data_IF_960945954513
#
_entry.id   IF_960945954513
#
_cell.length_a   1.000
_cell.length_b   1.000
_cell.length_c   1.000
_cell.angle_alpha   90.00
_cell.angle_beta   90.00
_cell.angle_gamma   90.00
#
_symmetry.space_group_name_H-M   'P 1'
#
loop_
_entity.id
_entity.type
_entity.pdbx_description
1 polymer ?
#
# COMPACT_ATOMS: atom_id res chain seq x y z
N UNK A 1 -34.51 0.60 -31.30
CA UNK A 1 -33.23 0.06 -30.52
C UNK A 1 -33.81 -0.65 -29.34
N UNK A 2 -33.37 -1.59 -29.08
CA UNK A 2 -33.65 -2.18 -27.79
C UNK A 2 -33.04 -1.81 -26.89
N UNK A 3 -33.77 -1.41 -25.55
CA UNK A 3 -32.90 -0.81 -24.42
C UNK A 3 -31.96 -1.83 -23.92
N UNK A 4 -30.46 -2.22 -24.18
CA UNK A 4 -29.58 -3.02 -23.60
C UNK A 4 -29.58 -2.50 -22.21
N UNK A 5 -29.73 -3.53 -20.85
CA UNK A 5 -29.58 -3.30 -19.89
C UNK A 5 -28.37 -3.69 -19.98
N UNK A 6 -27.08 -3.36 -19.39
CA UNK A 6 -26.11 -3.57 -18.96
C UNK A 6 -26.02 -4.20 -17.41
N UNK A 7 -25.76 -5.29 -17.08
CA UNK A 7 -25.81 -6.05 -15.68
C UNK A 7 -24.51 -6.33 -15.40
N UNK A 8 -24.04 -5.61 -14.16
CA UNK A 8 -22.81 -6.07 -14.10
C UNK A 8 -22.32 -7.17 -13.26
N UNK A 9 -21.98 -8.44 -14.01
CA UNK A 9 -21.24 -9.73 -13.28
C UNK A 9 -20.05 -9.73 -12.56
N UNK A 10 -19.90 -9.40 -11.33
CA UNK A 10 -18.68 -9.80 -10.36
C UNK A 10 -18.21 -10.91 -10.31
N UNK A 11 -16.94 -10.56 -9.77
CA UNK A 11 -15.99 -12.01 -9.21
C UNK A 11 -16.92 -12.46 -8.20
N UNK A 12 -16.45 -13.60 -7.99
CA UNK A 12 -16.96 -14.45 -7.05
C UNK A 12 -16.59 -14.01 -5.42
N UNK A 13 -17.31 -14.33 -4.90
CA UNK A 13 -16.74 -13.88 -3.37
C UNK A 13 -15.77 -14.50 -2.71
N UNK A 14 -14.81 -13.48 -2.35
CA UNK A 14 -13.66 -13.84 -1.51
C UNK A 14 -13.61 -14.16 -0.02
N UNK A 15 -12.84 -15.11 0.15
CA UNK A 15 -12.56 -15.53 1.90
C UNK A 15 -11.80 -13.75 2.60
N UNK A 16 -12.42 -13.62 3.64
CA UNK A 16 -11.36 -12.88 4.26
C UNK A 16 -10.65 -13.42 5.02
N UNK A 17 -8.94 -13.59 4.35
CA UNK A 17 -7.64 -14.33 5.14
C UNK A 17 -7.82 -13.68 6.48
N UNK A 18 -8.03 -12.60 6.76
CA UNK A 18 -7.84 -11.78 8.33
C UNK A 18 -9.03 -12.54 9.65
N UNK A 19 -9.72 -13.06 8.93
CA UNK A 19 -11.16 -13.58 9.32
C UNK A 19 -11.10 -14.85 10.08
N UNK A 20 -11.37 -15.18 11.51
CA UNK A 20 -11.51 -16.92 11.85
C UNK A 20 -12.56 -17.39 11.64
N UNK A 21 -12.46 -17.59 10.19
CA UNK A 21 -13.57 -18.53 9.85
C UNK A 21 -13.66 -19.91 9.94
N UNK A 22 -14.45 -20.52 10.17
CA UNK A 22 -14.48 -22.33 10.42
C UNK A 22 -14.66 -22.56 9.13
N UNK A 23 -13.99 -24.00 8.77
CA UNK A 23 -14.05 -24.85 7.96
C UNK A 23 -15.22 -25.18 7.27
N UNK A 24 -16.19 -25.14 7.84
CA UNK A 24 -17.64 -24.79 6.70
C UNK A 24 -17.91 -23.41 6.07
N UNK A 25 -17.70 -22.71 6.65
CA UNK A 25 -17.74 -21.18 6.49
C UNK A 25 -16.75 -20.85 5.14
N UNK A 26 -15.51 -21.08 5.31
CA UNK A 26 -14.89 -21.13 4.26
C UNK A 26 -15.53 -21.79 2.97
N UNK A 27 -16.20 -23.50 2.87
CA UNK A 27 -16.41 -24.05 1.92
C UNK A 27 -18.13 -23.34 1.73
N UNK A 28 -18.41 -22.57 1.88
CA UNK A 28 -19.65 -21.47 1.25
C UNK A 28 -19.34 -20.59 0.33
N UNK A 29 -17.76 -20.02 1.24
CA UNK A 29 -17.70 -19.01 -0.38
C UNK A 29 -17.53 -19.44 -1.18
N UNK A 30 -18.30 -18.46 -1.98
CA UNK A 30 -18.31 -18.80 -3.56
C UNK A 30 -16.89 -19.49 -4.18
N UNK A 31 -16.27 -18.59 -4.71
CA UNK A 31 -14.80 -18.61 -5.21
C UNK A 31 -14.31 -20.12 -4.24
N UNK A 32 -13.77 -20.28 -3.14
CA UNK A 32 -13.56 -21.94 -2.61
C UNK A 32 -14.62 -22.82 -3.10
N UNK A 33 -16.21 -22.33 -3.39
CA UNK A 33 -16.86 -23.81 -3.41
C UNK A 33 -16.71 -24.07 -4.88
N UNK A 34 -16.44 -22.93 -6.00
CA UNK A 34 -15.99 -23.27 -7.21
C UNK A 34 -14.71 -24.35 -7.48
N UNK A 35 -13.48 -23.82 -6.20
CA UNK A 35 -11.96 -24.45 -6.57
C UNK A 35 -12.53 -26.22 -5.84
N UNK A 36 -13.17 -26.18 -4.79
CA UNK A 36 -13.26 -27.61 -4.64
C UNK A 36 -13.98 -28.33 -5.20
N UNK A 37 -14.96 -27.96 -5.87
CA UNK A 37 -16.20 -28.76 -6.96
C UNK A 37 -14.94 -28.74 -8.24
N UNK A 38 -14.04 -28.22 -9.03
CA UNK A 38 -12.75 -28.27 -9.98
C UNK A 38 -12.05 -29.06 -9.09
N UNK A 39 -11.64 -29.20 -8.35
CA UNK A 39 -10.42 -30.21 -8.02
C UNK A 39 -11.14 -31.62 -7.87
N UNK A 40 -12.12 -31.96 -6.92
CA UNK A 40 -12.74 -32.98 -6.99
C UNK A 40 -13.52 -33.53 -8.51
N UNK A 41 -13.78 -32.91 -9.58
CA UNK A 41 -13.82 -33.09 -10.87
C UNK A 41 -12.92 -33.94 -11.43
N UNK A 42 -11.16 -33.78 -10.85
CA UNK A 42 -10.15 -34.15 -11.45
C UNK A 42 -9.96 -35.01 -10.35
N UNK A 43 -9.98 -35.19 -9.21
CA UNK A 43 -9.13 -35.44 -8.00
C UNK A 43 -10.40 -36.07 -6.80
N UNK A 44 -11.14 -37.16 -7.47
CA UNK A 44 -12.46 -37.57 -6.71
C UNK A 44 -11.90 -37.61 -5.36
N UNK A 45 -10.79 -37.62 -4.77
CA UNK A 45 -10.18 -38.51 -3.28
C UNK A 45 -9.89 -36.88 -2.94
N UNK A 46 -9.73 -36.21 -3.50
CA UNK A 46 -9.58 -34.62 -2.60
C UNK A 46 -10.22 -34.43 -1.44
N UNK A 47 -9.45 -34.66 -0.33
CA UNK A 47 -9.51 -34.31 0.78
C UNK A 47 -9.49 -32.79 1.13
N UNK A 48 -10.32 -32.37 2.24
CA UNK A 48 -10.48 -30.55 2.59
C UNK A 48 -10.15 -31.24 4.31
N UNK A 49 -9.21 -30.60 4.18
CA UNK A 49 -8.22 -30.36 5.83
C UNK A 49 -8.57 -28.70 6.37
N UNK A 50 -8.45 -28.26 7.28
CA UNK A 50 -8.35 -26.82 7.54
C UNK A 50 -7.04 -25.90 7.22
N UNK A 51 -5.55 -26.92 6.46
CA UNK A 51 -4.62 -26.19 5.57
C UNK A 51 -5.15 -26.37 4.54
N UNK A 52 -5.36 -27.40 3.68
CA UNK A 52 -6.00 -27.19 2.80
C UNK A 52 -7.00 -26.20 2.36
N UNK A 53 -8.05 -26.04 3.26
CA UNK A 53 -8.84 -24.85 3.07
C UNK A 53 -8.09 -23.64 2.97
N UNK A 54 -6.83 -23.02 4.14
CA UNK A 54 -6.06 -22.13 3.71
C UNK A 54 -5.56 -21.58 2.81
N UNK A 55 -4.39 -22.46 2.20
CA UNK A 55 -3.88 -22.65 0.49
C UNK A 55 -5.24 -22.72 -0.09
N UNK A 56 -6.45 -22.98 -0.37
CA UNK A 56 -7.39 -22.82 -1.12
C UNK A 56 -7.89 -21.15 -1.08
N UNK A 57 -8.14 -20.45 0.00
CA UNK A 57 -8.36 -19.49 0.33
C UNK A 57 -7.15 -18.45 -0.34
N UNK A 58 -6.36 -18.73 -0.09
CA UNK A 58 -4.85 -17.71 -0.87
C UNK A 58 -5.12 -17.70 -2.38
N UNK A 59 -5.09 -18.73 -3.21
CA UNK A 59 -5.37 -19.50 -4.30
C UNK A 59 -6.09 -18.71 -4.61
N UNK A 60 -7.86 -18.22 -4.43
CA UNK A 60 -8.71 -17.72 -4.70
C UNK A 60 -8.43 -16.25 -4.70
N UNK A 61 -8.44 -15.87 -3.67
CA UNK A 61 -7.63 -14.24 -3.05
C UNK A 61 -6.69 -14.18 -4.13
N UNK A 62 -5.95 -14.53 -4.50
CA UNK A 62 -4.93 -14.49 -5.61
C UNK A 62 -5.52 -13.87 -6.98
N UNK A 63 -6.34 -14.90 -7.15
CA UNK A 63 -6.58 -15.01 -8.80
C UNK A 63 -8.28 -13.87 -8.61
N UNK A 64 -8.29 -13.14 -7.76
CA UNK A 64 -9.54 -12.06 -7.89
C UNK A 64 -10.77 -12.70 -7.74
N UNK A 65 -11.28 -14.18 -7.42
CA UNK A 65 -12.86 -14.43 -7.19
C UNK A 65 -12.80 -14.49 -8.81
N UNK A 66 -12.13 -14.74 -9.60
CA UNK A 66 -12.23 -14.92 -11.54
C UNK A 66 -12.68 -16.32 -11.72
N UNK A 67 -13.86 -16.45 -12.25
CA UNK A 67 -14.54 -18.20 -12.22
C UNK A 67 -13.51 -18.77 -13.23
N UNK A 68 -12.82 -18.14 -14.49
CA UNK A 68 -11.98 -19.00 -15.33
C UNK A 68 -10.71 -19.07 -14.72
N UNK A 69 -9.94 -18.22 -14.18
CA UNK A 69 -8.74 -18.41 -13.47
C UNK A 69 -9.00 -19.72 -12.42
N UNK A 70 -10.07 -19.53 -11.82
CA UNK A 70 -10.04 -20.91 -10.69
C UNK A 70 -10.19 -21.72 -11.51
N UNK A 71 -11.22 -22.34 -12.72
CA UNK A 71 -11.73 -23.08 -13.33
C UNK A 71 -10.34 -24.06 -14.08
N UNK A 72 -8.91 -23.07 -14.08
CA UNK A 72 -8.28 -23.27 -15.08
C UNK A 72 -7.11 -23.51 -13.79
N UNK A 73 -7.16 -23.32 -12.61
CA UNK A 73 -5.92 -23.44 -11.86
C UNK A 73 -6.37 -24.85 -10.83
N UNK A 74 -7.78 -24.65 -10.57
CA UNK A 74 -8.17 -25.98 -9.65
C UNK A 74 -7.67 -27.70 -9.96
N UNK A 75 -7.73 -27.67 -11.74
CA UNK A 75 -7.34 -29.52 -12.03
C UNK A 75 -5.78 -29.04 -11.95
N UNK A 76 -5.30 -28.19 -11.59
CA UNK A 76 -3.56 -28.63 -11.15
C UNK A 76 -3.41 -29.36 -10.10
N UNK A 77 -4.02 -29.36 -8.47
CA UNK A 77 -4.40 -30.38 -7.71
C UNK A 77 -3.74 -31.99 -7.95
N UNK A 78 -4.15 -32.23 -9.09
CA UNK A 78 -3.91 -33.87 -10.14
C UNK A 78 -2.51 -33.33 -9.96
N UNK A 79 -1.56 -32.62 -10.20
CA UNK A 79 0.14 -32.59 -10.53
C UNK A 79 0.34 -31.86 -9.40
N UNK A 80 0.27 -31.11 -8.77
CA UNK A 80 1.18 -30.31 -7.65
C UNK A 80 0.20 -29.97 -6.44
N UNK A 81 0.90 -30.13 -5.47
CA UNK A 81 0.45 -29.50 -4.16
C UNK A 81 0.09 -28.60 -4.42
N UNK A 82 -0.81 -28.49 -2.92
CA UNK A 82 -1.36 -26.33 -3.51
C UNK A 82 -0.80 -25.68 -2.48
N UNK A 83 0.29 -26.17 -1.97
CA UNK A 83 1.19 -25.56 -1.43
C UNK A 83 2.13 -24.75 -2.70
N UNK A 84 2.33 -25.55 -3.19
CA UNK A 84 2.93 -25.83 -5.10
C UNK A 84 2.14 -24.56 -5.85
N UNK A 85 1.11 -24.67 -5.95
CA UNK A 85 0.08 -24.41 -6.52
C UNK A 85 0.30 -22.65 -5.92
N UNK A 86 0.12 -22.60 -4.88
CA UNK A 86 -0.05 -20.92 -4.34
C UNK A 86 1.18 -20.27 -4.58
N UNK A 87 2.58 -20.67 -4.15
CA UNK A 87 3.66 -20.11 -4.59
C UNK A 87 4.17 -19.72 -5.76
N UNK A 88 3.50 -20.60 -7.26
CA UNK A 88 3.49 -20.85 -8.57
C UNK A 88 2.73 -19.38 -8.94
N UNK A 89 1.48 -19.37 -8.19
CA UNK A 89 0.66 -18.12 -8.67
C UNK A 89 1.56 -17.05 -7.88
N UNK A 90 1.58 -16.91 -6.50
CA UNK A 90 2.63 -16.10 -6.21
C UNK A 90 3.52 -15.17 -7.32
N UNK A 91 4.68 -16.21 -7.27
CA UNK A 91 5.35 -15.52 -8.13
C UNK A 91 5.01 -15.37 -9.91
N UNK A 92 4.35 -15.96 -10.19
CA UNK A 92 3.86 -15.77 -11.64
C UNK A 92 2.52 -16.17 -12.36
N UNK A 93 1.78 -15.32 -12.85
CA UNK A 93 0.37 -15.98 -13.44
C UNK A 93 0.40 -16.47 -14.94
N UNK A 94 1.76 -16.39 -15.48
CA UNK A 94 1.93 -17.57 -16.42
C UNK A 94 2.28 -18.99 -16.76
N UNK A 95 2.21 -19.42 -15.23
CA UNK A 95 2.25 -20.90 -14.61
C UNK A 95 0.86 -21.76 -14.69
N UNK A 96 -0.30 -20.49 -15.10
CA UNK A 96 -2.15 -21.09 -15.17
C UNK A 96 -1.77 -21.81 -16.54
N UNK A 97 -2.04 -23.31 -16.59
CA UNK A 97 -2.01 -24.37 -18.17
C UNK A 97 -3.46 -23.70 -18.82
N UNK A 98 -2.93 -23.88 -19.88
CA UNK A 98 -4.11 -23.64 -20.86
C UNK A 98 -5.70 -24.40 -20.93
N UNK A 99 -6.58 -23.95 -20.85
CA UNK A 99 -7.44 -24.54 -21.15
C UNK A 99 -8.36 -25.49 -21.44
N UNK A 100 -9.21 -26.30 -21.33
CA UNK A 100 -9.62 -27.50 -22.37
C UNK A 100 -9.49 -26.92 -24.07
N UNK A 101 -9.04 -27.90 -25.29
CA UNK A 101 -8.88 -27.88 -26.24
C UNK A 101 -10.10 -27.46 -26.82
N UNK A 102 -11.17 -27.70 -26.41
CA UNK A 102 -12.48 -27.21 -27.69
C UNK A 102 -12.97 -25.76 -27.01
N UNK A 103 -12.28 -24.71 -25.96
CA UNK A 103 -12.68 -23.37 -26.26
C UNK A 103 -11.93 -22.74 -26.93
N UNK A 104 -12.81 -21.70 -27.14
CA UNK A 104 -11.81 -20.49 -28.04
C UNK A 104 -10.61 -20.31 -27.88
N UNK A 105 -9.27 -20.21 -28.60
CA UNK A 105 -8.12 -19.99 -28.15
C UNK A 105 -7.86 -18.93 -27.33
N UNK A 106 -8.75 -17.47 -27.02
CA UNK A 106 -9.02 -16.57 -26.13
C UNK A 106 -9.35 -17.33 -24.96
N UNK A 107 -9.87 -17.88 -24.94
CA UNK A 107 -10.46 -19.21 -23.65
C UNK A 107 -8.99 -19.90 -22.98
N UNK A 108 -8.35 -20.38 -23.52
CA UNK A 108 -7.93 -21.49 -23.44
C UNK A 108 -6.56 -21.04 -22.12
N UNK A 109 -6.41 -20.19 -21.81
CA UNK A 109 -5.41 -20.07 -20.85
C UNK A 109 -5.58 -18.19 -20.51
N UNK A 110 -5.23 -17.84 -19.26
CA UNK A 110 -5.81 -16.85 -19.01
C UNK A 110 -5.23 -15.71 -19.22
N UNK A 111 -3.44 -16.17 -19.50
CA UNK A 111 -2.61 -14.92 -20.15
C UNK A 111 -2.99 -14.36 -21.67
N UNK A 112 -3.61 -15.66 -22.52
CA UNK A 112 -3.91 -15.49 -23.65
C UNK A 112 -5.34 -14.39 -24.21
N UNK A 113 -6.21 -14.61 -23.06
CA UNK A 113 -7.45 -13.92 -22.68
C UNK A 113 -6.79 -12.50 -22.37
N UNK A 114 -5.65 -12.05 -21.49
CA UNK A 114 -5.43 -10.41 -21.21
C UNK A 114 -4.61 -9.97 -22.25
N UNK A 115 -3.78 -11.46 -22.99
CA UNK A 115 -3.48 -10.62 -24.42
C UNK A 115 -4.03 -10.25 -25.70
N UNK A 116 -5.09 -11.01 -25.65
CA UNK A 116 -6.23 -10.80 -26.55
C UNK A 116 -6.65 -9.34 -26.16
N UNK A 117 -7.33 -9.21 -24.94
CA UNK A 117 -8.10 -8.16 -24.56
C UNK A 117 -6.91 -6.73 -24.99
N UNK A 118 -5.86 -6.95 -24.41
CA UNK A 118 -5.38 -5.54 -24.74
C UNK A 118 -4.92 -5.55 -26.01
N UNK A 119 -4.91 -6.52 -27.49
CA UNK A 119 -5.00 -6.11 -28.82
C UNK A 119 -5.66 -5.50 -29.06
N UNK A 120 -6.65 -5.31 -28.31
CA UNK A 120 -8.13 -4.38 -28.71
C UNK A 120 -7.80 -2.83 -28.43
N UNK A 121 -6.69 -2.95 -27.96
CA UNK A 121 -5.96 -0.99 -27.37
C UNK A 121 -5.82 -0.70 -28.47
N UNK A 122 -5.92 0.55 -28.57
CA UNK A 122 -4.97 1.69 -29.13
C UNK A 122 -3.61 2.04 -28.17
N UNK A 123 -2.54 2.46 -28.50
CA UNK A 123 -1.66 2.35 -28.02
C UNK A 123 -1.52 3.18 -26.90
N UNK A 124 -2.12 3.98 -26.89
CA UNK A 124 -2.26 5.52 -25.48
C UNK A 124 -3.37 4.49 -24.14
N UNK A 125 -4.22 3.64 -24.86
CA UNK A 125 -5.03 3.28 -23.52
C UNK A 125 -4.41 1.73 -23.49
N UNK A 126 -3.04 0.93 -23.96
CA UNK A 126 -2.08 0.28 -23.78
C UNK A 126 -1.37 0.72 -22.81
N UNK A 127 -0.47 2.04 -23.08
CA UNK A 127 0.49 2.63 -21.97
C UNK A 127 -0.08 2.70 -21.15
N UNK A 128 -1.31 3.21 -21.03
CA UNK A 128 -2.31 3.69 -19.47
C UNK A 128 -2.74 2.63 -18.94
N UNK A 129 -3.00 1.48 -19.40
CA UNK A 129 -3.63 0.24 -18.91
C UNK A 129 -2.53 -0.42 -18.06
N UNK A 130 -1.16 -0.28 -19.18
CA UNK A 130 0.34 -1.08 -18.35
C UNK A 130 0.34 -0.22 -17.05
N UNK A 131 0.71 0.94 -17.14
CA UNK A 131 1.06 1.57 -16.06
C UNK A 131 0.34 1.99 -14.63
N UNK A 132 -1.14 1.47 -14.99
CA UNK A 132 -2.13 1.65 -13.34
C UNK A 132 -1.65 0.74 -13.05
N UNK A 133 -1.04 -0.31 -13.35
CA UNK A 133 0.11 -1.87 -12.55
C UNK A 133 0.75 -0.95 -11.01
N UNK A 134 1.14 0.07 -11.19
CA UNK A 134 2.12 0.76 -10.38
C UNK A 134 0.86 0.85 -9.46
N UNK A 135 -0.22 1.03 -8.83
CA UNK A 135 -0.84 1.11 -8.13
C UNK A 135 -1.17 0.41 -7.04
N UNK A 136 -1.21 -0.12 -5.85
CA UNK A 136 -1.47 -0.81 -5.08
C UNK A 136 -3.07 -0.42 -4.98
N UNK A 137 -4.08 -1.23 -4.89
CA UNK A 137 -5.47 -1.23 -4.38
C UNK A 137 -6.10 -0.15 -5.07
N UNK A 138 -5.49 0.56 -6.13
CA UNK A 138 -6.23 1.38 -7.28
C UNK A 138 -5.02 2.64 -6.95
N UNK A 139 -5.76 3.99 -7.62
CA UNK A 139 -5.83 5.50 -7.47
C UNK A 139 -6.72 6.07 -8.23
N UNK A 140 -6.21 7.55 -7.56
CA UNK A 140 -7.32 8.81 -8.05
C UNK A 140 -7.16 9.20 -9.11
N UNK A 141 -8.09 10.15 -10.03
CA UNK A 141 -8.06 10.61 -11.24
C UNK A 141 -6.83 11.28 -11.09
N UNK A 142 -6.42 12.27 -9.86
CA UNK A 142 -5.81 13.13 -10.04
C UNK A 142 -4.09 12.14 -9.60
N UNK A 143 -3.78 11.24 -8.87
CA UNK A 143 -2.93 10.52 -8.93
C UNK A 143 -2.63 9.36 -10.23
N UNK A 144 -3.51 9.40 -10.82
CA UNK A 144 -3.20 8.78 -12.46
C UNK A 144 -2.85 9.83 -13.24
N UNK A 145 -3.36 10.74 -13.07
CA UNK A 145 -2.64 11.98 -14.25
C UNK A 145 -1.34 12.15 -14.08
N UNK A 146 -0.94 12.67 -12.60
CA UNK A 146 0.28 13.12 -11.92
C UNK A 146 1.31 12.25 -12.25
N UNK A 147 0.46 10.79 -12.44
CA UNK A 147 1.73 9.76 -12.51
C UNK A 147 2.21 9.01 -13.97
N UNK A 148 0.90 9.03 -14.77
CA UNK A 148 1.20 8.27 -15.84
C UNK A 148 0.84 9.00 -16.81
N UNK A 149 0.58 10.13 -17.03
CA UNK A 149 0.36 10.75 -18.18
C UNK A 149 1.36 11.36 -18.92
N UNK A 150 2.91 11.07 -18.84
CA UNK A 150 3.59 10.83 -19.50
C UNK A 150 4.06 10.23 -21.18
N UNK A 151 3.92 10.85 -21.83
CA UNK A 151 3.59 10.53 -23.69
C UNK A 151 2.53 9.95 -23.93
N UNK A 152 2.01 10.35 -22.85
CA UNK A 152 0.06 10.12 -23.45
C UNK A 152 -0.49 10.86 -24.53
N UNK A 153 -0.95 10.72 -24.96
CA UNK A 153 -1.58 12.16 -26.29
C UNK A 153 -3.12 12.41 -26.17
N UNK A 154 -3.59 11.60 -25.46
CA UNK A 154 -5.02 11.55 -25.66
C UNK A 154 -5.54 11.81 -23.66
N UNK A 155 -6.28 12.50 -23.52
CA UNK A 155 -7.22 12.68 -22.25
C UNK A 155 -7.27 11.99 -21.58
N UNK A 156 -6.69 11.51 -20.47
CA UNK A 156 -6.38 10.43 -19.59
C UNK A 156 -7.73 9.92 -18.70
N UNK A 157 -8.58 10.50 -18.45
CA UNK A 157 -9.70 10.71 -18.31
C UNK A 157 -11.06 10.04 -19.14
N UNK A 158 -10.67 10.11 -20.51
CA UNK A 158 -11.67 9.32 -21.36
C UNK A 158 -10.48 7.66 -21.79
N UNK A 159 -9.68 7.80 -21.85
CA UNK A 159 -9.04 6.59 -21.83
C UNK A 159 -9.55 5.37 -20.72
N UNK A 160 -9.21 6.04 -19.07
CA UNK A 160 -9.73 5.22 -18.17
C UNK A 160 -11.03 4.74 -18.38
N UNK A 161 -12.24 5.87 -19.24
CA UNK A 161 -13.37 5.53 -19.11
C UNK A 161 -13.56 4.36 -20.47
N UNK A 162 -12.47 4.37 -21.53
CA UNK A 162 -12.54 3.24 -22.83
C UNK A 162 -12.12 2.17 -21.88
N UNK A 163 -11.70 2.04 -20.80
CA UNK A 163 -10.85 0.43 -20.38
C UNK A 163 -11.61 0.26 -19.44
N UNK A 164 -12.57 1.00 -18.74
CA UNK A 164 -13.34 0.74 -17.85
C UNK A 164 -14.85 0.02 -18.44
N UNK A 165 -15.38 0.98 -19.36
CA UNK A 165 -15.76 -0.11 -20.44
C UNK A 165 -15.62 -1.15 -21.73
N UNK A 166 -14.38 -1.53 -21.09
CA UNK A 166 -13.56 -2.70 -21.61
C UNK A 166 -13.46 -4.06 -20.44
N UNK A 167 -14.06 -3.58 -19.46
CA UNK A 167 -14.22 -4.02 -18.36
C UNK A 167 -12.57 -4.57 -17.74
N UNK A 168 -11.72 -3.54 -18.14
CA UNK A 168 -10.12 -4.02 -17.93
C UNK A 168 -9.77 -3.15 -16.53
N UNK A 169 -10.37 -2.21 -16.40
CA UNK A 169 -10.18 -1.31 -15.09
C UNK A 169 -11.62 -1.06 -14.66
N UNK A 170 -11.28 -0.99 -12.98
CA UNK A 170 -12.38 -1.29 -12.05
C UNK A 170 -13.13 0.41 -11.60
N UNK A 171 -13.91 0.88 -11.54
CA UNK A 171 -14.38 2.12 -10.71
C UNK A 171 -14.96 1.38 -9.93
N UNK A 172 -14.27 1.99 -8.39
CA UNK A 172 -14.80 1.73 -7.09
C UNK A 172 -15.00 2.87 -6.20
N UNK A 173 -15.96 3.61 -5.65
CA UNK A 173 -16.29 4.33 -4.97
C UNK A 173 -16.32 3.90 -3.26
N UNK A 174 -14.86 5.07 -2.66
CA UNK A 174 -14.59 4.82 -1.48
C UNK A 174 -14.91 5.42 -0.52
N UNK A 175 -14.56 4.93 0.95
CA UNK A 175 -15.62 5.69 1.74
C UNK A 175 -16.30 7.33 1.87
N UNK A 176 -14.89 8.17 1.13
CA UNK A 176 -14.66 9.26 1.26
C UNK A 176 -15.60 9.91 0.02
N UNK A 177 -16.35 9.01 -0.62
CA UNK A 177 -16.91 9.53 -1.64
C UNK A 177 -16.17 9.48 -2.96
N UNK A 178 -14.49 9.44 -3.22
CA UNK A 178 -13.97 9.25 -4.35
C UNK A 178 -13.40 8.13 -5.07
N UNK A 179 -13.58 8.34 -6.27
CA UNK A 179 -13.97 7.26 -7.40
C UNK A 179 -12.21 6.97 -7.47
N UNK A 180 -11.90 5.44 -7.18
CA UNK A 180 -10.61 5.42 -7.10
C UNK A 180 -10.55 3.88 -8.44
N UNK A 181 -9.58 3.95 -8.83
CA UNK A 181 -9.30 3.23 -10.89
C UNK A 181 -8.73 2.06 -10.24
N UNK A 182 -9.06 1.03 -10.31
CA UNK A 182 -7.91 -0.02 -10.18
C UNK A 182 -7.80 -1.45 -11.44
N UNK A 183 -7.07 -2.22 -11.11
CA UNK A 183 -6.67 -2.84 -11.79
C UNK A 183 -7.41 -4.39 -10.72
N UNK A 184 -7.53 -5.79 -10.86
CA UNK A 184 -7.45 -6.60 -10.94
C UNK A 184 -6.42 -7.50 -10.74
N UNK A 185 -6.43 -8.01 -9.08
CA UNK A 185 -4.67 -8.18 -9.00
C UNK A 185 -3.88 -9.20 -10.14
N UNK A 186 -4.50 -10.22 -10.85
CA UNK A 186 -4.32 -11.11 -12.01
C UNK A 186 -4.07 -10.27 -13.16
N UNK A 187 -4.77 -9.09 -13.44
CA UNK A 187 -4.38 -8.00 -14.30
C UNK A 187 -2.94 -7.11 -14.19
N UNK A 188 -3.57 -6.86 -12.35
CA UNK A 188 -2.57 -6.20 -11.94
C UNK A 188 -0.92 -6.81 -12.41
N UNK A 189 -0.20 -8.25 -12.26
CA UNK A 189 0.65 -8.42 -11.99
C UNK A 189 1.25 -8.96 -13.88
N UNK A 190 0.32 -9.07 -14.65
CA UNK A 190 0.45 -9.45 -16.34
C UNK A 190 0.58 -7.95 -16.58
N UNK A 191 0.30 -6.62 -16.24
CA UNK A 191 0.49 -5.21 -16.56
C UNK A 191 1.91 -5.25 -15.97
N UNK A 192 2.25 -5.70 -14.61
CA UNK A 192 3.79 -5.33 -14.07
C UNK A 192 4.75 -6.21 -15.05
N UNK A 193 4.80 -7.42 -15.30
CA UNK A 193 5.73 -8.23 -15.96
C UNK A 193 5.77 -7.37 -17.49
N UNK A 194 4.92 -6.70 -17.63
CA UNK A 194 4.97 -6.02 -19.27
C UNK A 194 5.56 -4.58 -19.46
N UNK A 195 5.23 -3.96 -17.95
CA UNK A 195 5.87 -2.65 -17.63
C UNK A 195 7.58 -2.79 -17.44
N UNK A 196 8.05 -4.35 -16.80
CA UNK A 196 9.59 -4.73 -16.62
C UNK A 196 9.74 -4.51 -17.90
N UNK A 197 9.52 -5.13 -18.86
CA UNK A 197 10.50 -5.55 -20.58
C UNK A 197 10.32 -3.75 -21.01
N UNK A 198 9.45 -3.15 -20.69
CA UNK A 198 9.93 -1.25 -21.53
C UNK A 198 10.51 -0.69 -20.80
N UNK A 199 11.43 -1.06 -19.33
CA UNK A 199 12.61 -0.13 -18.87
C UNK A 199 12.01 0.77 -18.41
N UNK A 200 10.27 1.18 -18.32
CA UNK A 200 9.72 2.28 -17.22
C UNK A 200 9.28 2.28 -16.19
N UNK A 201 9.67 1.05 -15.77
CA UNK A 201 9.12 0.65 -14.22
C UNK A 201 10.00 1.81 -13.19
N UNK A 202 11.22 1.29 -13.49
CA UNK A 202 12.23 2.67 -12.41
C UNK A 202 10.96 3.69 -12.29
N UNK A 203 11.34 4.69 -13.92
CA UNK A 203 10.57 5.96 -14.05
C UNK A 203 9.15 6.28 -13.25
N UNK A 204 8.39 5.45 -13.68
CA UNK A 204 7.11 5.25 -13.17
C UNK A 204 6.63 4.51 -11.25
N UNK A 205 7.80 3.78 -10.84
CA UNK A 205 8.07 4.21 -9.46
C UNK A 205 8.18 5.26 -8.91
N UNK A 206 9.41 5.78 -9.51
CA UNK A 206 9.95 7.03 -8.91
C UNK A 206 8.77 8.30 -8.62
N UNK A 207 7.61 8.09 -10.19
CA UNK A 207 6.70 9.20 -10.15
C UNK A 207 5.61 9.05 -9.27
N UNK A 208 5.25 7.65 -8.84
CA UNK A 208 4.20 7.54 -8.05
C UNK A 208 5.06 7.42 -6.26
N UNK A 209 6.08 7.38 -5.91
CA UNK A 209 6.67 7.45 -4.53
C UNK A 209 6.77 9.03 -4.59
N UNK A 210 7.51 9.93 -5.13
CA UNK A 210 6.92 11.14 -5.34
C UNK A 210 5.70 11.79 -5.08
N UNK A 211 4.54 11.77 -5.45
CA UNK A 211 3.42 11.47 -5.36
C UNK A 211 2.82 11.11 -3.83
N UNK A 212 3.13 10.19 -3.49
CA UNK A 212 2.44 9.91 -2.26
C UNK A 212 3.56 10.29 -1.14
N UNK A 213 4.48 11.09 -1.00
CA UNK A 213 6.07 11.23 -0.43
C UNK A 213 4.99 12.60 -0.43
N UNK A 214 4.08 13.55 -1.22
CA UNK A 214 4.15 14.73 -1.58
C UNK A 214 2.56 14.60 -0.37
N UNK A 215 1.84 13.68 -0.63
CA UNK A 215 0.85 13.66 0.08
C UNK A 215 0.42 12.92 1.38
N UNK A 216 1.25 12.93 1.89
CA UNK A 216 1.91 12.37 3.14
C UNK A 216 2.46 13.73 3.77
N UNK A 217 3.68 15.07 3.15
CA UNK A 217 3.75 15.71 3.71
C UNK A 217 3.01 16.70 4.01
N UNK A 218 1.70 16.98 3.00
CA UNK A 218 0.43 17.55 2.92
C UNK A 218 -0.67 17.49 3.95
N UNK A 219 -0.16 15.66 4.55
CA UNK A 219 -1.33 15.69 5.57
C UNK A 219 -0.93 15.77 7.00
N UNK A 220 0.08 16.07 7.03
CA UNK A 220 0.86 16.36 8.42
C UNK A 220 0.08 17.77 8.81
N UNK A 221 0.00 18.78 8.09
CA UNK A 221 -0.88 19.95 8.54
C UNK A 221 -2.48 19.97 8.64
N UNK A 222 -2.78 19.36 7.79
CA UNK A 222 -4.28 18.82 8.14
C UNK A 222 -4.72 17.99 9.38
N UNK A 223 -3.61 17.06 9.60
CA UNK A 223 -4.35 15.69 10.63
C UNK A 223 -4.55 16.45 11.98
N UNK A 224 -2.84 17.26 12.39
CA UNK A 224 -3.44 18.40 12.97
C UNK A 224 -4.29 19.48 13.35
N UNK A 225 -5.32 19.57 12.36
CA UNK A 225 -6.10 20.67 12.39
C UNK A 225 -7.95 19.67 12.20
N UNK A 226 -8.56 20.66 11.99
CA UNK A 226 -10.43 20.17 11.93
C UNK A 226 -10.45 19.44 10.74
N UNK A 227 -9.67 19.02 9.92
CA UNK A 227 -9.93 18.25 8.68
C UNK A 227 -9.07 16.68 9.23
N UNK A 228 -8.64 16.49 10.67
CA UNK A 228 -8.46 15.18 11.27
C UNK A 228 -8.76 14.12 10.32
N UNK A 229 -9.80 13.75 10.61
CA UNK A 229 -10.59 12.30 9.78
C UNK A 229 -10.37 12.54 8.83
N UNK A 230 -10.94 13.46 7.84
CA UNK A 230 -10.95 13.54 6.17
C UNK A 230 -9.36 12.94 5.82
N UNK A 231 -8.38 13.34 6.00
CA UNK A 231 -7.15 12.83 6.19
C UNK A 231 -6.49 12.09 6.27
N UNK A 232 -6.95 11.69 7.59
CA UNK A 232 -6.40 9.68 8.11
C UNK A 232 -7.51 8.81 7.40
N UNK A 233 -8.34 9.26 6.71
CA UNK A 233 -9.33 8.26 5.68
C UNK A 233 -8.97 8.38 4.91
N UNK A 234 -8.32 9.24 4.19
CA UNK A 234 -7.82 9.57 2.80
C UNK A 234 -6.53 8.33 3.05
N UNK A 235 -5.92 8.55 3.52
CA UNK A 235 -4.26 8.10 4.20
C UNK A 235 -4.76 6.54 4.06
N UNK A 236 -5.90 6.60 5.50
CA UNK A 236 -5.96 4.96 5.12
C UNK A 236 -6.55 4.36 3.91
N UNK A 237 -7.33 5.22 2.84
CA UNK A 237 -7.11 4.63 1.28
C UNK A 237 -6.49 4.34 0.47
N UNK A 238 -5.04 5.38 0.97
CA UNK A 238 -3.82 5.17 0.11
C UNK A 238 -2.88 4.27 0.55
N UNK A 239 -3.15 3.64 1.88
CA UNK A 239 -1.94 2.99 2.69
C UNK A 239 -1.36 1.97 2.18
N UNK A 240 -1.92 0.71 1.12
CA UNK A 240 -1.14 0.16 0.20
C UNK A 240 -0.42 0.97 -1.18
N UNK A 241 -0.64 1.96 -1.32
CA UNK A 241 0.61 2.95 -2.10
C UNK A 241 1.30 3.53 -1.08
N UNK A 242 1.21 4.39 0.24
CA UNK A 242 2.11 4.49 1.05
C UNK A 242 3.09 3.24 1.27
N UNK A 243 2.86 1.81 1.31
CA UNK A 243 3.73 1.25 1.96
C UNK A 243 4.58 0.95 0.23
N UNK A 244 3.84 0.77 -0.80
CA UNK A 244 4.88 0.47 -2.23
C UNK A 244 5.72 1.71 -2.18
N UNK A 245 5.17 2.55 -1.90
CA UNK A 245 6.60 4.22 -1.62
C UNK A 245 7.31 3.78 -0.81
N UNK A 246 7.26 3.43 0.42
CA UNK A 246 8.33 2.87 1.28
C UNK A 246 8.93 2.56 0.81
N UNK A 247 8.56 0.97 0.38
CA UNK A 247 9.10 -0.14 0.02
C UNK A 247 10.34 0.45 -1.74
N UNK A 248 9.54 1.16 -2.29
CA UNK A 248 10.40 1.56 -3.24
C UNK A 248 12.03 3.03 -2.67
N UNK A 249 11.52 3.67 -2.12
CA UNK A 249 12.53 4.19 -1.35
C UNK A 249 13.72 3.71 -0.37
N UNK A 250 12.81 2.60 0.26
CA UNK A 250 13.95 1.68 0.94
C UNK A 250 15.25 0.90 0.31
N UNK A 251 14.80 1.14 -1.40
CA UNK A 251 16.21 0.90 -2.34
C UNK A 251 16.30 1.62 -3.23
N UNK A 252 15.95 2.72 -3.75
CA UNK A 252 16.16 3.89 -4.48
C UNK A 252 17.74 4.45 -4.05
N UNK A 253 18.42 4.34 -4.93
CA UNK A 253 19.90 5.00 -4.64
C UNK A 253 19.90 6.73 -4.48
N UNK A 254 20.56 7.18 -3.62
CA UNK A 254 20.52 8.65 -3.96
C UNK A 254 19.07 8.93 -3.06
N UNK A 255 17.83 8.60 -2.58
CA UNK A 255 16.61 9.12 -2.29
C UNK A 255 16.91 8.69 -0.59
N UNK A 256 17.74 8.70 0.17
CA UNK A 256 17.71 8.04 1.74
C UNK A 256 17.09 9.95 2.10
N UNK A 257 17.70 10.45 2.03
CA UNK A 257 16.98 11.69 3.02
C UNK A 257 15.34 12.11 2.47
N UNK A 258 14.95 11.43 1.08
CA UNK A 258 13.31 11.88 0.80
C UNK A 258 12.89 10.94 1.37
N UNK A 259 13.77 9.31 1.68
CA UNK A 259 12.83 8.67 2.61
C UNK A 259 12.19 8.69 3.75
N UNK A 260 13.71 8.97 4.81
CA UNK A 260 13.52 9.77 5.97
C UNK A 260 12.35 10.81 6.23
N UNK A 261 12.14 11.55 5.28
CA UNK A 261 11.38 12.78 5.34
C UNK A 261 9.87 11.84 4.99
N UNK A 262 9.91 11.42 4.07
CA UNK A 262 8.31 10.70 3.75
C UNK A 262 8.12 9.97 4.71
N UNK A 263 8.82 8.87 5.57
CA UNK A 263 8.80 8.07 6.61
C UNK A 263 7.82 8.88 8.19
N UNK A 264 9.03 9.96 8.08
CA UNK A 264 8.74 10.41 9.46
C UNK A 264 6.79 11.75 9.30
N UNK A 265 6.64 11.85 8.15
CA UNK A 265 5.15 13.04 7.71
C UNK A 265 4.25 11.57 8.04
N UNK A 266 4.40 10.42 8.05
CA UNK A 266 3.44 9.59 8.40
C UNK A 266 3.57 9.31 10.04
N UNK A 267 3.94 10.08 11.00
CA UNK A 267 4.43 9.49 12.27
C UNK A 267 3.14 9.46 12.70
N UNK A 268 1.88 11.10 12.39
CA UNK A 268 0.83 11.05 12.85
C UNK A 268 -0.08 9.93 12.21
N UNK A 269 -0.45 9.63 11.59
CA UNK A 269 -1.23 8.23 10.80
C UNK A 269 -0.75 7.55 11.32
N UNK A 270 0.06 7.02 11.46
CA UNK A 270 0.81 5.47 12.00
C UNK A 270 0.39 5.94 14.06
N UNK A 271 0.79 6.78 14.21
CA UNK A 271 0.18 6.88 16.08
C UNK A 271 -1.53 7.27 15.89
N UNK A 272 -2.35 8.07 15.50
CA UNK A 272 -3.72 7.64 15.49
C UNK A 272 -4.24 6.69 15.42
N UNK A 273 -4.08 5.97 14.20
CA UNK A 273 -4.85 4.48 13.38
C UNK A 273 -4.05 3.56 14.14
N UNK A 274 -3.02 3.44 15.36
CA UNK A 274 -1.96 2.48 15.61
C UNK A 274 -1.46 1.58 14.62
N UNK A 275 -0.88 2.23 13.85
CA UNK A 275 0.04 1.24 13.37
C UNK A 275 1.48 1.36 13.78
N UNK A 276 1.46 1.33 14.94
CA UNK A 276 2.96 1.47 15.92
C UNK A 276 4.09 0.92 15.17
N UNK A 277 3.74 -0.57 15.16
CA UNK A 277 4.84 -1.65 14.79
C UNK A 277 5.58 -1.53 13.64
N UNK A 278 4.44 -1.15 12.39
CA UNK A 278 4.82 -0.70 10.91
C UNK A 278 5.66 0.70 10.53
N UNK A 279 5.22 1.66 11.46
CA UNK A 279 5.86 2.50 11.55
C UNK A 279 7.39 2.57 11.84
N UNK A 280 7.66 2.37 13.14
CA UNK A 280 8.85 1.97 13.77
C UNK A 280 9.68 1.24 13.29
N UNK A 281 9.16 -0.24 12.12
CA UNK A 281 10.14 -1.20 11.49
C UNK A 281 10.07 -0.04 9.86
N UNK A 282 9.55 0.57 9.45
CA UNK A 282 9.55 1.66 8.54
C UNK A 282 10.67 2.76 8.40
N UNK A 283 10.52 3.10 9.77
CA UNK A 283 11.46 4.48 10.45
C UNK A 283 12.76 3.63 10.52
N UNK A 284 12.96 2.65 11.21
CA UNK A 284 14.09 1.90 11.44
C UNK A 284 15.18 1.52 10.12
N UNK A 285 13.61 1.23 9.27
CA UNK A 285 14.03 0.60 7.88
C UNK A 285 15.22 1.76 6.81
N UNK A 286 14.48 3.28 7.11
CA UNK A 286 14.74 4.37 6.51
C UNK A 286 16.11 4.56 7.03
N UNK A 287 16.30 4.59 8.46
CA UNK A 287 17.36 5.20 9.12
C UNK A 287 18.69 4.14 9.27
N UNK A 288 18.27 3.14 8.66
CA UNK A 288 19.64 2.25 8.60
C UNK A 288 20.33 2.15 7.45
N UNK A 289 19.71 2.90 6.29
CA UNK A 289 20.42 3.15 4.94
C UNK A 289 21.39 3.70 4.51
N UNK A 290 22.32 2.96 3.67
CA UNK A 290 23.78 3.87 3.55
C UNK A 290 22.92 5.39 2.87
N UNK A 291 23.71 6.19 3.49
CA UNK A 291 23.50 7.33 3.06
C UNK A 291 22.30 8.53 3.98
N UNK A 292 21.66 7.24 5.08
CA UNK A 292 20.82 8.67 5.94
C UNK A 292 21.83 8.29 7.52
N UNK A 293 23.36 8.30 7.57
CA UNK A 293 23.57 8.12 8.88
C UNK A 293 23.81 9.64 9.19
N UNK A 294 23.76 10.95 7.85
CA UNK A 294 24.06 12.18 8.05
C UNK A 294 23.35 12.84 8.52
N UNK A 295 23.56 13.81 9.63
CA UNK A 295 23.51 14.44 10.95
C UNK A 295 22.51 15.81 10.35
N UNK A 296 21.05 15.74 9.60
CA UNK A 296 20.60 16.12 8.79
C UNK A 296 18.91 16.61 9.33
N UNK A 297 17.91 17.53 9.02
CA UNK A 297 17.09 17.72 9.77
C UNK A 297 15.59 16.54 8.76
N UNK A 298 16.31 15.48 8.31
CA UNK A 298 15.52 14.22 7.76
C UNK A 298 15.75 13.52 8.78
N UNK A 299 16.94 13.49 9.03
CA UNK A 299 17.38 12.41 10.05
C UNK A 299 16.80 12.67 11.41
N UNK A 300 17.18 13.90 11.91
CA UNK A 300 16.58 14.46 13.33
C UNK A 300 14.14 14.54 13.19
N UNK A 301 13.83 14.32 12.02
CA UNK A 301 12.58 13.94 12.00
C UNK A 301 12.38 12.45 11.89
N UNK A 302 13.02 11.48 11.45
CA UNK A 302 12.66 10.42 11.50
C UNK A 302 12.93 9.51 12.89
N UNK A 303 14.24 9.96 13.71
CA UNK A 303 14.27 9.72 14.88
C UNK A 303 13.57 10.59 16.21
N UNK A 304 12.85 11.39 15.75
CA UNK A 304 11.65 11.92 16.76
C UNK A 304 10.67 11.10 16.56
N UNK A 305 10.32 10.93 14.88
CA UNK A 305 8.92 10.21 14.68
C UNK A 305 8.96 8.66 15.63
N UNK A 306 10.24 8.18 15.10
CA UNK A 306 10.61 6.85 15.97
C UNK A 306 10.14 6.56 17.27
N UNK A 307 10.88 7.46 18.09
CA UNK A 307 10.89 7.75 19.61
C UNK A 307 9.23 7.78 19.73
N UNK A 308 8.51 8.77 19.45
CA UNK A 308 7.29 8.98 19.77
C UNK A 308 5.91 7.74 19.49
N UNK A 309 6.43 7.03 18.77
CA UNK A 309 5.88 5.41 18.25
C UNK A 309 6.38 4.77 18.93
N UNK A 310 7.70 4.58 19.44
CA UNK A 310 7.87 3.79 20.56
C UNK A 310 7.60 3.96 22.14
N UNK A 311 7.50 5.38 22.72
CA UNK A 311 7.06 6.18 23.56
C UNK A 311 5.64 5.87 23.54
N UNK A 312 4.84 5.55 22.68
CA UNK A 312 3.45 5.57 22.46
C UNK A 312 2.93 3.80 22.50
N UNK A 313 3.94 2.83 22.51
CA UNK A 313 4.37 1.54 22.75
C UNK A 313 5.54 1.26 24.36
N UNK A 314 5.09 2.51 25.13
CA UNK A 314 5.73 2.23 26.48
C UNK A 314 7.26 1.35 26.34
N UNK A 315 8.24 1.68 25.04
CA UNK A 315 9.62 1.29 24.79
C UNK A 315 10.56 2.24 25.34
N UNK A 316 10.47 2.67 26.51
CA UNK A 316 11.34 3.95 27.56
C UNK A 316 12.82 4.01 26.95
N UNK A 317 13.35 2.64 27.36
CA UNK A 317 14.66 2.89 27.04
C UNK A 317 15.32 3.11 25.55
N UNK A 318 14.49 2.76 24.44
CA UNK A 318 14.49 2.92 23.52
C UNK A 318 14.47 4.47 22.95
N UNK A 319 12.80 5.14 23.42
CA UNK A 319 12.83 6.23 23.16
C UNK A 319 13.70 7.16 23.46
N UNK A 320 14.43 6.42 24.87
CA UNK A 320 16.00 8.22 24.75
C UNK A 320 16.37 7.96 24.32
N UNK A 321 17.17 6.61 23.92
CA UNK A 321 18.55 6.77 22.62
C UNK A 321 18.23 8.01 21.86
N UNK A 322 16.54 6.96 21.24
CA UNK A 322 16.31 8.06 19.76
C UNK A 322 16.01 9.68 19.85
N UNK A 323 15.73 10.07 21.26
CA UNK A 323 15.42 11.37 21.63
C UNK A 323 16.61 12.18 21.72
N UNK A 324 17.28 11.30 22.66
CA UNK A 324 18.86 12.07 22.58
C UNK A 324 19.63 12.47 21.42
N UNK A 325 19.68 11.67 20.14
CA UNK A 325 20.21 11.87 19.13
C UNK A 325 19.49 12.68 18.32
N UNK A 326 18.51 12.39 18.14
CA UNK A 326 17.37 13.76 17.24
C UNK A 326 17.30 15.39 18.24
N UNK A 327 17.71 15.44 19.73
CA UNK A 327 18.04 16.48 19.86
C UNK A 327 19.17 17.01 19.98
N UNK A 328 19.95 16.31 19.83
CA UNK A 328 21.63 16.78 19.51
C UNK A 328 21.35 17.41 18.23
N UNK A 329 21.14 16.54 17.32
CA UNK A 329 20.87 17.18 15.94
C UNK A 329 20.26 18.12 15.60
N UNK A 330 19.18 18.48 16.15
CA UNK A 330 18.04 19.62 16.25
C UNK A 330 18.71 20.87 16.55
N UNK A 331 19.64 20.92 17.45
CA UNK A 331 20.22 21.86 18.42
C UNK A 331 21.48 22.30 17.58
N UNK A 332 22.03 21.29 17.29
CA UNK A 332 23.09 21.70 15.75
C UNK A 332 22.84 22.46 14.59
N UNK A 333 21.41 22.28 14.14
CA UNK A 333 20.86 22.82 13.29
C UNK A 333 19.61 23.99 13.51
N UNK A 334 20.04 24.57 14.28
CA UNK A 334 19.51 26.16 14.97
C UNK A 334 19.90 26.78 13.86
N UNK A 335 18.79 27.95 13.46
CA UNK A 335 17.72 28.05 13.55
C UNK A 335 16.64 27.03 13.08
N UNK A 336 17.26 26.13 12.05
CA UNK A 336 16.29 25.87 11.23
C UNK A 336 15.10 24.54 11.76
N UNK A 337 16.18 24.14 12.73
CA UNK A 337 15.50 22.61 13.43
C UNK A 337 14.75 22.93 14.61
N UNK A 338 14.36 24.15 14.65
CA UNK A 338 13.85 24.79 15.98
C UNK A 338 12.69 24.25 16.15
N UNK A 339 11.28 24.58 15.96
CA UNK A 339 10.29 23.14 15.72
C UNK A 339 10.23 22.07 16.26
N UNK A 340 11.29 21.27 15.14
CA UNK A 340 11.38 19.87 15.72
C UNK A 340 11.77 19.75 16.99
N UNK A 341 12.91 20.17 17.36
CA UNK A 341 13.82 20.76 18.78
C UNK A 341 12.42 20.63 19.71
N UNK A 342 11.52 21.68 19.31
CA UNK A 342 10.47 21.66 20.76
C UNK A 342 9.79 20.34 20.80
N UNK A 343 9.06 20.05 19.75
CA UNK A 343 8.76 19.02 19.75
C UNK A 343 9.06 17.93 20.13
N UNK A 344 10.74 17.43 19.98
CA UNK A 344 11.20 16.61 20.22
C UNK A 344 11.36 16.45 22.38
N UNK A 345 11.72 17.80 22.58
CA UNK A 345 11.48 18.02 24.02
C UNK A 345 10.13 17.77 24.86
N UNK A 346 8.82 17.77 24.04
CA UNK A 346 8.11 18.15 24.51
C UNK A 346 7.90 15.77 24.74
N UNK A 347 8.10 15.45 23.97
CA UNK A 347 8.01 14.04 23.97
C UNK A 347 8.93 13.32 24.91
N UNK A 348 9.92 13.85 25.45
CA UNK A 348 11.02 13.68 26.02
C UNK A 348 10.08 14.10 27.54
N UNK A 349 9.46 15.43 27.75
CA UNK A 349 9.16 15.09 28.70
C UNK A 349 7.71 14.78 29.19
N UNK A 350 7.14 14.29 28.19
CA UNK A 350 5.83 13.31 28.17
C UNK A 350 6.61 12.09 28.89
N UNK A 351 7.27 12.00 28.49
CA UNK A 351 8.27 10.05 28.74
C UNK A 351 8.20 10.40 30.24
N UNK A 352 9.39 11.40 30.70
CA UNK A 352 10.01 11.69 31.71
C UNK A 352 8.96 11.87 32.97
N UNK A 353 8.18 12.14 32.70
CA UNK A 353 6.65 12.09 33.26
C UNK A 353 5.84 11.14 33.61
N UNK A 354 5.56 10.17 32.91
CA UNK A 354 5.63 8.77 32.67
C UNK A 354 6.65 7.50 33.76
N UNK A 355 8.10 8.19 34.08
CA UNK A 355 9.11 7.66 34.77
C UNK A 355 8.76 8.46 36.04
N UNK A 356 7.95 8.92 36.65
CA UNK A 356 8.01 9.85 37.41
C UNK A 356 9.50 10.98 37.76
N UNK A 357 10.49 10.92 36.88
CA UNK A 357 10.92 12.10 36.64
C UNK A 357 10.71 13.68 36.75
N UNK A 358 9.82 14.24 37.37
CA UNK A 358 9.01 15.65 37.15
C UNK A 358 9.88 16.40 37.44
N UNK A 359 11.51 16.66 37.79
CA UNK A 359 12.10 17.25 37.79
C UNK A 359 12.93 17.43 36.34
N UNK A 360 13.20 16.64 35.97
CA UNK A 360 13.64 16.47 34.48
C UNK A 360 12.45 16.80 33.47
N UNK A 361 11.31 16.50 33.60
CA UNK A 361 10.34 16.95 33.08
C UNK A 361 10.04 18.13 32.72
N UNK A 362 9.68 18.66 33.99
CA UNK A 362 9.71 20.40 34.19
C UNK A 362 10.74 21.35 32.95
N UNK A 363 11.89 20.64 33.54
CA UNK A 363 12.81 21.26 32.60
C UNK A 363 13.06 21.48 31.46
N UNK A 364 12.66 20.30 30.52
CA UNK A 364 11.96 20.02 29.25
C UNK A 364 10.86 20.63 28.79
N UNK A 365 9.67 20.58 29.55
CA UNK A 365 9.03 21.29 29.08
C UNK A 365 8.89 22.95 29.06
N UNK A 366 9.70 23.37 30.02
CA UNK A 366 10.20 25.15 30.26
C UNK A 366 10.88 25.15 28.60
N UNK A 367 11.99 24.52 28.47
CA UNK A 367 12.52 24.88 27.44
C UNK A 367 11.92 24.98 26.37
N UNK A 368 11.03 23.69 25.69
CA UNK A 368 9.89 23.43 24.52
C UNK A 368 9.26 24.89 24.88
N UNK A 369 8.25 25.17 26.07
CA UNK A 369 7.30 26.17 25.66
C UNK A 369 8.48 27.86 25.65
N UNK A 370 9.09 27.87 25.94
CA UNK A 370 10.06 29.05 25.50
C UNK A 370 10.19 29.19 23.62
N UNK A 371 10.61 28.23 23.47
CA UNK A 371 10.90 27.71 21.79
C UNK A 371 9.38 28.75 21.32
N UNK A 372 8.47 27.41 21.58
CA UNK A 372 7.24 27.67 21.09
C UNK A 372 6.46 29.06 21.16
N UNK A 373 7.38 29.64 22.45
CA UNK A 373 6.63 31.10 22.25
C UNK A 373 7.12 32.15 21.54
N UNK A 374 8.17 31.46 21.20
CA UNK A 374 9.53 32.73 20.20
C UNK A 374 8.69 32.35 18.80
N UNK A 375 8.58 31.29 18.66
CA UNK A 375 7.64 30.78 17.10
C UNK A 375 6.51 31.33 16.58
N UNK A 376 5.65 31.68 17.71
CA UNK A 376 4.70 31.76 17.97
C UNK A 376 3.51 30.83 17.59
N UNK A 377 3.63 29.23 18.10
CA UNK A 377 2.89 28.63 17.80
C UNK A 377 1.92 28.41 19.14
N UNK A 378 0.86 29.51 18.70
CA UNK A 378 -0.18 28.85 19.80
C UNK A 378 -0.66 27.89 20.30
N UNK A 379 -0.58 26.57 19.26
CA UNK A 379 -0.79 25.40 19.30
C UNK A 379 -0.21 24.56 20.16
N UNK A 380 1.15 24.79 19.98
CA UNK A 380 1.80 23.67 20.80
C UNK A 380 2.36 24.42 22.03
N UNK A 381 2.10 25.82 22.20
CA UNK A 381 1.85 26.55 23.91
C UNK A 381 0.33 25.69 24.50
N UNK A 382 -0.56 25.50 24.07
CA UNK A 382 -1.85 25.15 24.48
C UNK A 382 -1.83 23.14 24.73
N UNK A 383 -0.82 22.79 24.30
CA UNK A 383 -0.49 20.98 24.22
C UNK A 383 0.45 21.27 25.58
#
# INVERSE_FOLDING_TARGET
>A
KRQEQEYPVLPLNLPDLNSKLSSEELQRVEAVALFVRRARAVKPDFSLDEKTLEYISRICVRLDGLPLAIELCAPMVKIFPLSVIAERIDKNLSTIPSGPSDLPARQQTLLKTLQWSRDLLNEDEKRLFARLAIFNGGGTMDAIESICNKEISGDVGNLISALVNKNLVLAQERRNGEIHFGLLETIRQYNLEQLSTTGEMNSLANSHAKYFSQLAEESVQHILGSEQVTWLDKLEIEHDNLRASLAWFKNAEGQAESGLLFAASLEHFWGIRGYFSEGIESLSAALSRPGASERSLARAKALHATALLSYLQSRYPETRLLLEESLSIYRELEPIGRQGLANALITSGDMETELGNYSTASTLMTEALEIMRELGDTRGISR
#
